data_IF_789660542128
#
_entry.id   IF_789660542128
#
_cell.length_a   1.000
_cell.length_b   1.000
_cell.length_c   1.000
_cell.angle_alpha   90.00
_cell.angle_beta   90.00
_cell.angle_gamma   90.00
#
_symmetry.space_group_name_H-M   'P 1'
#
loop_
_entity.id
_entity.type
_entity.pdbx_description
1 polymer ?
#
# COMPACT_ATOMS: atom_id res chain seq x y z
N UNK A 1 8.44 -3.43 6.61
CA UNK A 1 8.03 -2.70 7.46
C UNK A 1 7.09 -2.54 7.72
N UNK A 2 6.68 -2.45 8.96
CA UNK A 2 5.26 -2.28 9.69
C UNK A 2 4.87 -0.81 9.85
N UNK A 3 3.70 -0.82 8.83
CA UNK A 3 2.95 -0.13 9.15
C UNK A 3 1.53 -0.39 9.49
N UNK A 4 0.85 1.15 10.15
CA UNK A 4 -0.61 0.71 11.08
C UNK A 4 -1.33 1.86 10.45
N UNK A 5 -2.95 1.90 10.82
CA UNK A 5 -3.84 2.59 10.39
C UNK A 5 -5.35 2.63 11.94
N UNK A 6 -5.60 3.58 12.29
CA UNK A 6 -6.55 3.58 13.26
C UNK A 6 -7.77 3.57 12.45
N UNK A 7 -9.05 2.38 12.32
CA UNK A 7 -10.31 2.58 11.90
C UNK A 7 -11.14 2.36 12.61
N UNK A 8 -11.84 3.22 12.93
CA UNK A 8 -13.29 2.64 14.28
C UNK A 8 -12.67 2.44 15.28
N UNK A 9 -11.48 3.16 15.88
CA UNK A 9 -11.37 2.99 17.28
C UNK A 9 -9.53 1.90 17.31
N UNK A 10 -9.91 0.93 16.21
CA UNK A 10 -8.81 -0.19 16.43
C UNK A 10 -7.65 0.22 15.61
N UNK A 11 -6.55 -0.24 16.23
CA UNK A 11 -5.04 -0.05 15.29
C UNK A 11 -5.36 -1.35 14.39
N UNK A 12 -4.97 -1.30 13.11
CA UNK A 12 -4.62 -2.52 12.09
C UNK A 12 -3.58 -2.10 11.86
N UNK A 13 -2.74 -3.18 11.84
CA UNK A 13 -1.54 -3.27 11.36
C UNK A 13 -1.05 -4.08 10.01
N UNK A 14 -0.13 -3.58 9.35
CA UNK A 14 0.08 -4.71 8.18
C UNK A 14 1.46 -4.57 8.36
N UNK A 15 2.37 -5.67 7.65
CA UNK A 15 3.48 -6.21 7.42
C UNK A 15 3.76 -6.39 5.68
N UNK A 16 4.99 -5.89 5.06
CA UNK A 16 5.25 -5.66 3.92
C UNK A 16 5.00 -7.60 3.65
N UNK A 17 4.28 -8.04 2.10
CA UNK A 17 4.34 -9.23 1.97
C UNK A 17 3.23 -10.02 2.63
N UNK A 18 2.75 -9.69 4.00
CA UNK A 18 2.23 -10.21 4.89
C UNK A 18 0.51 -10.60 4.17
N UNK A 19 0.11 -11.60 4.29
CA UNK A 19 -1.49 -12.33 3.88
C UNK A 19 -2.03 -13.07 5.13
N UNK A 20 -1.43 -13.13 6.21
CA UNK A 20 -2.13 -13.71 7.03
C UNK A 20 -3.20 -12.99 7.67
N UNK A 21 -3.67 -11.71 7.35
CA UNK A 21 -4.95 -10.90 7.82
C UNK A 21 -6.28 -11.88 7.20
N UNK A 22 -7.12 -11.66 7.48
CA UNK A 22 -8.67 -12.96 6.79
C UNK A 22 -9.23 -12.28 6.12
N UNK A 23 -8.98 -10.41 5.48
CA UNK A 23 -9.27 -10.27 4.01
C UNK A 23 -7.60 -9.74 3.42
N UNK A 24 -6.95 -10.59 3.49
CA UNK A 24 -5.61 -10.12 2.86
C UNK A 24 -6.10 -10.06 1.38
N UNK A 25 -6.58 -11.07 0.79
CA UNK A 25 -6.93 -11.02 -0.66
C UNK A 25 -7.75 -10.18 -1.46
N UNK A 26 -8.46 -9.35 -0.41
CA UNK A 26 -9.36 -8.23 -0.69
C UNK A 26 -8.32 -7.08 -0.74
N UNK A 27 -7.47 -6.51 0.44
CA UNK A 27 -6.64 -5.46 0.26
C UNK A 27 -5.56 -5.29 -0.31
N UNK A 28 -5.51 -6.31 -1.26
CA UNK A 28 -4.29 -7.01 -2.46
C UNK A 28 -4.81 -6.13 -3.83
N UNK A 29 -6.17 -6.63 -3.95
CA UNK A 29 -7.23 -6.22 -4.97
C UNK A 29 -7.18 -4.99 -5.13
N UNK A 30 -7.70 -4.37 -3.96
CA UNK A 30 -7.85 -3.42 -3.71
C UNK A 30 -6.14 -1.84 -3.85
N UNK A 31 -5.48 -2.60 -3.04
CA UNK A 31 -4.17 -2.05 -3.75
C UNK A 31 -3.40 -1.85 -4.96
N UNK A 32 -3.64 -2.99 -5.78
CA UNK A 32 -3.21 -3.45 -7.08
C UNK A 32 -4.87 -2.51 -7.78
N UNK A 33 -5.58 -2.26 -7.66
CA UNK A 33 -6.98 -1.09 -7.77
C UNK A 33 -6.34 0.14 -8.10
N UNK A 34 -5.76 0.63 -6.35
CA UNK A 34 -5.69 1.68 -6.43
C UNK A 34 -4.20 2.28 -7.43
N UNK A 35 -3.41 1.41 -7.31
CA UNK A 35 -2.22 1.54 -8.24
C UNK A 35 -2.24 1.77 -9.56
N UNK A 36 -3.17 0.91 -10.27
CA UNK A 36 -3.65 1.27 -11.74
C UNK A 36 -4.63 2.50 -11.70
N UNK A 37 -5.16 2.61 -11.00
CA UNK A 37 -5.59 4.51 -10.96
C UNK A 37 -4.65 5.66 -10.67
N UNK A 38 -3.54 5.71 -10.23
CA UNK A 38 -2.28 6.27 -9.70
C UNK A 38 -1.35 7.02 -10.88
N UNK A 39 -1.63 4.85 -11.80
CA UNK A 39 -1.03 5.33 -13.15
C UNK A 39 -1.94 5.81 -14.17
N UNK A 40 -2.70 5.88 -14.14
CA UNK A 40 -4.02 6.49 -14.93
C UNK A 40 -3.91 8.29 -14.86
N UNK A 41 -3.08 8.48 -13.90
CA UNK A 41 -2.89 9.70 -13.21
C UNK A 41 -1.40 10.09 -13.16
N UNK A 42 -0.98 10.11 -13.60
CA UNK A 42 0.79 9.89 -14.19
C UNK A 42 1.69 9.70 -13.00
N UNK A 43 1.50 8.54 -12.19
CA UNK A 43 2.41 7.75 -11.30
C UNK A 43 3.16 6.88 -12.16
N UNK A 44 4.39 6.95 -12.25
CA UNK A 44 5.26 6.04 -12.49
C UNK A 44 5.75 4.97 -11.28
N UNK A 45 5.72 3.78 -11.74
CA UNK A 45 6.52 3.28 -10.45
C UNK A 45 8.19 3.20 -10.60
N UNK A 46 8.78 3.59 -8.73
CA UNK A 46 9.76 3.22 -9.01
C UNK A 46 10.77 2.67 -8.34
N UNK A 47 11.76 1.24 -9.76
CA UNK A 47 11.77 0.15 -9.04
C UNK A 47 13.34 0.31 -8.50
N UNK A 48 13.74 1.69 -8.12
CA UNK A 48 15.15 1.90 -7.40
C UNK A 48 14.86 1.73 -5.72
N UNK A 49 13.82 1.38 -5.47
CA UNK A 49 13.47 1.17 -4.22
C UNK A 49 13.03 -0.35 -3.89
N UNK A 50 13.33 -1.46 -4.54
CA UNK A 50 13.19 -2.79 -4.64
C UNK A 50 14.84 -2.91 -4.34
N UNK A 51 15.23 -3.86 -3.33
CA UNK A 51 16.55 -4.04 -2.92
C UNK A 51 17.08 -5.29 -3.73
N UNK A 52 16.16 -5.80 -4.39
CA UNK A 52 16.56 -7.24 -4.70
C UNK A 52 16.32 -7.28 -5.84
N UNK A 53 16.98 -8.09 -6.71
CA UNK A 53 16.70 -8.71 -8.46
C UNK A 53 15.26 -9.42 -7.62
N UNK A 54 14.14 -9.74 -8.81
CA UNK A 54 12.89 -9.89 -9.23
C UNK A 54 13.20 -11.06 -9.80
N UNK A 55 12.50 -12.05 -8.62
CA UNK A 55 12.13 -13.55 -9.61
C UNK A 55 11.13 -13.43 -10.63
N UNK A 56 11.11 -14.47 -11.34
CA UNK A 56 10.46 -15.26 -12.39
C UNK A 56 8.81 -14.44 -12.03
N UNK A 57 8.04 -14.72 -11.08
CA UNK A 57 6.99 -14.63 -11.11
C UNK A 57 6.62 -13.21 -10.69
N UNK A 58 7.62 -12.39 -10.30
CA UNK A 58 7.42 -10.93 -9.82
C UNK A 58 7.50 -10.38 -11.01
N UNK A 59 6.38 -8.90 -10.27
CA UNK A 59 6.65 -7.56 -11.48
C UNK A 59 6.88 -6.84 -10.32
N UNK A 60 7.69 -5.56 -10.67
CA UNK A 60 7.89 -4.48 -10.04
C UNK A 60 6.42 -3.71 -9.40
N UNK A 61 5.19 -4.00 -9.99
CA UNK A 61 4.27 -3.79 -9.41
C UNK A 61 3.62 -4.73 -7.93
N UNK A 62 3.70 -6.08 -8.62
CA UNK A 62 3.76 -6.88 -7.33
C UNK A 62 4.20 -6.71 -6.16
N UNK A 63 5.86 -6.81 -6.44
CA UNK A 63 6.05 -6.17 -5.09
C UNK A 63 6.09 -4.56 -4.65
N UNK A 64 5.87 -3.79 -5.21
CA UNK A 64 5.71 -2.31 -4.56
C UNK A 64 4.29 -2.44 -4.08
N UNK A 65 2.72 -2.83 -4.41
CA UNK A 65 1.52 -3.24 -4.18
C UNK A 65 1.53 -3.96 -3.09
N UNK A 66 2.76 -4.41 -2.36
CA UNK A 66 2.55 -5.34 -1.39
C UNK A 66 3.36 -4.87 -0.13
N UNK A 67 3.54 -3.45 -0.25
CA UNK A 67 4.24 -2.43 1.20
C UNK A 67 3.13 -2.50 1.65
N UNK A 68 3.72 -2.63 3.03
CA UNK A 68 2.75 -2.07 3.84
C UNK A 68 2.34 -1.03 4.15
N UNK A 69 2.71 0.07 3.29
CA UNK A 69 1.75 1.24 3.47
C UNK A 69 0.44 1.49 2.40
N UNK A 70 0.70 0.71 1.02
CA UNK A 70 -0.12 0.47 0.14
C UNK A 70 -1.14 -0.59 0.93
N UNK A 71 -0.89 -1.40 1.53
CA UNK A 71 -1.55 -1.97 2.39
C UNK A 71 -2.85 -1.65 3.16
N UNK A 72 -2.21 -0.97 3.95
CA UNK A 72 -2.73 -0.25 4.91
C UNK A 72 -3.49 0.95 4.40
N UNK A 73 -3.66 1.85 2.93
CA UNK A 73 -4.07 2.40 2.39
C UNK A 73 -5.37 1.72 1.62
N UNK A 74 -4.90 0.68 0.99
CA UNK A 74 -6.36 -0.08 0.75
C UNK A 74 -7.15 -0.69 1.46
N UNK A 75 -6.97 -1.25 2.80
CA UNK A 75 -7.64 -1.41 3.81
C UNK A 75 -8.79 -0.28 4.30
N UNK A 76 -8.08 1.18 4.23
CA UNK A 76 -8.95 1.91 4.37
C UNK A 76 -9.93 2.65 3.74
N UNK A 77 -9.80 2.48 2.25
CA UNK A 77 -10.94 2.13 1.06
C UNK A 77 -11.55 1.43 1.14
N UNK A 78 -11.40 0.06 1.55
CA UNK A 78 -11.75 -0.86 2.19
C UNK A 78 -13.07 -0.77 2.90
N UNK A 79 -12.62 -0.02 4.16
CA UNK A 79 -13.33 0.42 5.17
C UNK A 79 -14.54 1.29 4.61
N UNK A 80 -13.96 2.31 4.07
CA UNK A 80 -15.06 3.47 3.50
C UNK A 80 -14.52 3.72 2.40
N UNK A 81 -15.61 4.00 1.42
CA UNK A 81 -15.31 3.99 0.02
C UNK A 81 -14.66 5.32 -0.67
N UNK A 82 -15.20 6.78 0.37
CA UNK A 82 -14.58 7.42 0.17
C UNK A 82 -13.77 8.37 1.16
N UNK A 83 -12.32 8.02 2.03
CA UNK A 83 -12.51 8.28 3.51
C UNK A 83 -11.91 9.78 3.22
N UNK A 84 -12.27 10.51 4.16
CA UNK A 84 -12.00 12.13 3.98
C UNK A 84 -10.37 12.43 4.20
N UNK A 85 -9.86 11.60 4.96
CA UNK A 85 -8.41 10.93 5.48
C UNK A 85 -7.80 9.85 6.07
N UNK A 86 -6.83 9.61 5.70
CA UNK A 86 -6.41 8.48 5.72
C UNK A 86 -4.53 8.59 6.42
N UNK A 87 -4.44 8.62 7.73
CA UNK A 87 -3.51 8.74 8.64
C UNK A 87 -2.88 7.19 8.27
N UNK A 88 -1.41 7.17 7.65
CA UNK A 88 -0.82 5.71 7.96
C UNK A 88 0.70 6.23 8.72
N UNK A 89 0.83 5.42 9.89
CA UNK A 89 2.00 5.24 10.25
C UNK A 89 2.91 3.90 10.20
N UNK A 90 4.25 4.41 9.83
CA UNK A 90 5.17 3.35 10.14
C UNK A 90 6.40 3.44 10.95
N UNK A 91 6.94 2.39 11.19
CA UNK A 91 8.02 2.38 12.39
C UNK A 91 9.63 2.31 11.64
N UNK A 92 9.51 2.75 10.19
CA UNK A 92 10.46 2.62 9.41
C UNK A 92 10.59 4.09 8.51
N UNK A 93 11.47 4.37 7.89
CA UNK A 93 11.13 5.38 6.67
C UNK A 93 10.11 5.12 5.72
N UNK A 94 9.64 5.61 5.57
CA UNK A 94 8.58 5.43 3.94
C UNK A 94 9.24 5.38 2.78
N UNK A 95 8.72 4.35 2.01
CA UNK A 95 9.34 4.15 0.65
C UNK A 95 9.41 5.33 -0.15
N UNK A 96 10.24 5.70 -1.20
CA UNK A 96 10.11 6.88 -1.72
C UNK A 96 9.21 6.94 -2.78
N UNK A 97 8.84 5.66 -3.61
CA UNK A 97 7.73 5.21 -4.42
C UNK A 97 6.62 5.14 -3.26
N UNK A 98 6.24 4.80 -2.31
CA UNK A 98 4.92 4.40 -1.15
C UNK A 98 5.05 6.37 -0.81
N UNK A 99 5.83 7.23 -0.60
CA UNK A 99 5.63 8.60 -0.02
C UNK A 99 5.19 9.22 -1.85
N UNK A 100 5.81 8.89 -2.60
CA UNK A 100 4.72 9.58 -4.11
C UNK A 100 3.29 9.22 -4.55
N UNK A 101 3.27 8.11 -3.15
CA UNK A 101 1.17 7.64 -3.59
C UNK A 101 0.67 8.70 -1.99
N UNK A 102 1.21 8.80 -1.26
CA UNK A 102 0.54 10.01 0.01
C UNK A 102 0.35 11.06 -0.64
N UNK A 103 0.80 11.74 -1.37
CA UNK A 103 0.68 13.06 -1.58
C UNK A 103 -0.49 13.28 -2.97
N UNK A 104 -0.77 12.27 -3.51
CA UNK A 104 -1.64 12.24 -4.59
C UNK A 104 -2.99 12.25 -3.67
N UNK A 105 -3.40 11.64 -2.80
CA UNK A 105 -4.42 11.79 -1.96
C UNK A 105 -4.99 12.82 -1.01
N UNK A 106 -4.07 13.89 -0.79
CA UNK A 106 -4.65 15.26 -0.37
C UNK A 106 -4.54 16.33 -1.33
#
# INVERSE_FOLDING_TARGET
>A
GLSWTEVNGEIVQFKAHDRSHSRSKEIYVDAERISSELIKHGHNYDSSWITRPLHENETIESILCAHSERLAIAFNFIQETKPTFIQITKNLRVCGDCRKLSVIFL
#
